data_IF_213083130344
#
_entry.id   IF_213083130344
#
_cell.length_a   1.000
_cell.length_b   1.000
_cell.length_c   1.000
_cell.angle_alpha   90.00
_cell.angle_beta   90.00
_cell.angle_gamma   90.00
#
_symmetry.space_group_name_H-M   'P 1'
#
loop_
_entity.id
_entity.type
_entity.pdbx_description
1 polymer ?
#
# COMPACT_ATOMS: atom_id res chain seq x y z
N UNK A 1 -10.26 3.82 13.96
CA UNK A 1 -10.83 2.67 13.26
C UNK A 1 -10.43 2.56 11.62
N UNK A 2 -9.46 2.59 11.39
CA UNK A 2 -8.93 2.55 9.91
C UNK A 2 -9.80 3.79 8.77
N UNK A 3 -9.89 2.80 7.75
CA UNK A 3 -10.98 3.50 7.12
C UNK A 3 -12.80 3.69 7.54
N UNK A 4 -12.71 3.30 9.06
CA UNK A 4 -14.20 3.90 9.41
C UNK A 4 -15.34 3.18 9.32
N UNK A 5 -16.74 3.27 9.63
CA UNK A 5 -17.52 1.99 9.86
C UNK A 5 -18.42 1.26 8.62
N UNK A 6 -18.18 -0.07 8.62
CA UNK A 6 -18.57 -0.72 7.02
C UNK A 6 -20.21 -0.48 6.69
N UNK A 7 -20.27 0.21 5.68
CA UNK A 7 -21.66 0.29 4.85
C UNK A 7 -21.74 -0.87 3.91
N UNK A 8 -23.06 -1.51 3.69
CA UNK A 8 -23.47 -2.93 3.90
C UNK A 8 -23.75 -3.25 1.86
N UNK A 9 -24.00 -1.56 1.11
CA UNK A 9 -24.14 -1.77 0.02
C UNK A 9 -23.33 -1.81 -0.67
N UNK A 10 -22.38 -0.09 -0.71
CA UNK A 10 -21.19 0.85 -1.30
C UNK A 10 -20.40 -0.68 -1.59
N UNK A 11 -19.44 -1.14 -0.83
CA UNK A 11 -18.16 -2.63 -0.74
C UNK A 11 -18.31 -3.78 -2.08
N UNK A 12 -20.79 -3.38 -2.28
CA UNK A 12 -20.12 -4.62 -3.38
C UNK A 12 -20.33 -3.94 -4.77
N UNK A 13 -20.53 -2.53 -5.13
CA UNK A 13 -19.81 -2.37 -5.96
C UNK A 13 -19.39 -0.99 -6.41
N UNK A 14 -17.84 -1.15 -5.93
CA UNK A 14 -16.80 0.03 -5.83
C UNK A 14 -16.77 0.38 -7.54
N UNK A 15 -16.31 1.76 -7.79
CA UNK A 15 -15.78 2.23 -8.87
C UNK A 15 -14.36 2.15 -9.13
N UNK A 16 -13.38 1.62 -7.90
CA UNK A 16 -12.14 1.95 -7.96
C UNK A 16 -11.56 1.15 -7.37
N UNK A 17 -10.69 0.18 -6.98
CA UNK A 17 -9.87 -0.70 -6.42
C UNK A 17 -8.86 -0.73 -6.30
N UNK A 18 -8.07 -0.80 -5.36
CA UNK A 18 -6.12 -1.17 -4.98
C UNK A 18 -6.04 -2.54 -5.22
N UNK A 19 -5.58 -2.79 -6.42
CA UNK A 19 -5.32 -4.36 -6.48
C UNK A 19 -4.03 -4.21 -6.06
N UNK A 20 -3.31 -5.20 -5.58
CA UNK A 20 -2.43 -6.14 -4.86
C UNK A 20 -1.99 -7.33 -5.77
N UNK A 21 -1.08 -8.47 -5.91
CA UNK A 21 -0.42 -9.35 -6.20
C UNK A 21 0.12 -10.10 -5.27
N UNK A 22 0.59 -11.05 -5.47
CA UNK A 22 1.41 -11.98 -4.26
C UNK A 22 3.05 -11.31 -4.53
N UNK A 23 3.15 -11.53 -5.43
CA UNK A 23 3.96 -10.20 -5.24
C UNK A 23 4.70 -8.96 -4.71
N UNK A 24 3.55 -8.22 -4.69
CA UNK A 24 3.37 -7.02 -3.58
C UNK A 24 3.77 -7.61 -2.35
N UNK A 25 2.73 -8.04 -1.32
CA UNK A 25 3.25 -8.77 -0.44
C UNK A 25 4.59 -9.51 0.20
N UNK A 26 5.35 -10.27 -0.96
CA UNK A 26 6.47 -10.89 -1.03
C UNK A 26 7.49 -9.62 -0.73
N UNK A 27 7.02 -8.21 -1.54
CA UNK A 27 8.02 -7.72 -1.84
C UNK A 27 7.97 -6.73 -0.43
N UNK A 28 6.96 -6.44 0.31
CA UNK A 28 6.49 -6.44 1.68
C UNK A 28 7.40 -6.49 2.38
N UNK A 29 7.22 -7.99 2.59
CA UNK A 29 8.52 -8.33 3.99
C UNK A 29 9.83 -8.27 3.03
N UNK A 30 10.41 -7.95 1.59
CA UNK A 30 11.92 -7.96 1.74
C UNK A 30 11.96 -6.53 2.05
N UNK A 31 11.29 -5.41 1.69
CA UNK A 31 11.08 -3.93 2.34
C UNK A 31 11.46 -3.96 3.97
N UNK A 32 10.79 -4.68 4.66
CA UNK A 32 10.87 -5.01 5.99
C UNK A 32 12.62 -5.49 6.63
N UNK A 33 13.37 -6.07 5.70
CA UNK A 33 14.66 -5.89 5.65
C UNK A 33 14.62 -7.86 5.75
N UNK A 34 13.51 -8.79 5.67
CA UNK A 34 13.90 -9.88 5.51
C UNK A 34 14.48 -10.28 4.27
N UNK A 35 15.60 -11.78 4.28
CA UNK A 35 15.65 -12.24 3.03
C UNK A 35 14.84 -12.80 2.48
N UNK A 36 15.28 -13.48 0.96
CA UNK A 36 14.84 -14.43 0.04
C UNK A 36 14.37 -15.84 1.07
N UNK A 37 15.22 -16.62 1.54
CA UNK A 37 14.80 -17.62 2.80
C UNK A 37 14.21 -17.58 3.46
N UNK A 38 14.12 -16.17 4.54
CA UNK A 38 12.94 -16.16 5.57
C UNK A 38 11.53 -15.76 4.81
N UNK A 39 11.94 -14.90 3.76
CA UNK A 39 10.03 -14.14 3.18
C UNK A 39 9.48 -16.34 2.46
N UNK A 40 10.37 -17.00 2.23
CA UNK A 40 10.09 -18.70 1.90
C UNK A 40 9.67 -19.07 2.58
N UNK A 41 10.45 -19.22 4.38
CA UNK A 41 9.76 -19.38 5.16
C UNK A 41 8.35 -18.86 6.07
N UNK A 42 8.13 -17.43 5.93
CA UNK A 42 6.62 -16.77 6.34
C UNK A 42 5.69 -17.41 5.45
N UNK A 43 6.02 -17.15 3.46
CA UNK A 43 5.08 -17.03 2.97
C UNK A 43 4.75 -18.67 2.67
N UNK A 44 5.50 -19.87 2.98
CA UNK A 44 5.63 -21.17 2.64
C UNK A 44 6.12 -21.36 1.12
N UNK A 45 5.65 -20.47 0.09
CA UNK A 45 5.92 -20.83 -0.80
C UNK A 45 6.52 -19.38 -1.70
N UNK A 46 7.20 -19.10 -3.19
CA UNK A 46 7.46 -18.37 -3.68
C UNK A 46 7.65 -18.15 -5.07
N UNK A 47 7.05 -18.20 -5.79
CA UNK A 47 7.68 -17.87 -7.78
C UNK A 47 8.59 -18.33 -7.87
N UNK A 48 9.08 -19.44 -8.53
CA UNK A 48 10.22 -19.74 -9.19
C UNK A 48 11.04 -18.56 -9.44
N UNK A 49 11.02 -17.55 -10.00
CA UNK A 49 11.40 -15.96 -11.16
C UNK A 49 11.26 -15.02 -8.93
N UNK A 50 11.08 -15.06 -8.33
CA UNK A 50 10.87 -14.31 -7.05
C UNK A 50 12.35 -14.23 -6.10
N UNK A 51 12.52 -13.25 -6.44
CA UNK A 51 13.73 -12.40 -5.75
C UNK A 51 13.76 -11.48 -4.54
N UNK A 52 14.32 -10.88 -3.80
CA UNK A 52 14.01 -9.66 -3.30
C UNK A 52 14.53 -8.66 -4.14
N UNK A 53 13.97 -7.49 -4.67
CA UNK A 53 15.06 -6.24 -5.15
C UNK A 53 16.15 -6.06 -4.17
N UNK A 54 17.25 -5.56 -4.69
CA UNK A 54 18.22 -5.36 -4.09
C UNK A 54 18.37 -4.06 -3.45
N UNK A 55 17.60 -2.97 -3.96
CA UNK A 55 16.92 -1.56 -3.46
C UNK A 55 15.77 -1.48 -2.32
N UNK A 56 15.84 -2.76 -2.03
CA UNK A 56 14.66 -3.11 -0.47
C UNK A 56 14.85 -1.98 0.25
N UNK A 57 14.11 -1.52 0.78
CA UNK A 57 14.15 -0.22 2.27
C UNK A 57 12.89 -0.22 2.69
N UNK A 58 13.10 0.35 4.00
CA UNK A 58 11.71 0.02 4.65
C UNK A 58 10.71 1.65 4.48
N UNK A 59 11.53 2.37 3.42
CA UNK A 59 11.27 3.46 2.75
C UNK A 59 9.75 3.18 1.45
N UNK A 60 9.85 2.11 1.37
CA UNK A 60 9.66 1.37 -0.11
C UNK A 60 7.76 0.70 0.28
N UNK A 61 7.71 0.50 1.74
CA UNK A 61 6.81 -0.20 2.50
C UNK A 61 5.61 0.79 2.38
N UNK A 62 5.82 2.24 2.31
CA UNK A 62 4.48 3.11 2.42
C UNK A 62 3.91 3.13 0.95
N UNK A 63 4.63 2.54 -0.20
CA UNK A 63 4.61 2.41 -1.47
C UNK A 63 3.57 1.40 -2.16
N UNK A 64 3.36 -0.22 -1.38
CA UNK A 64 2.25 -0.82 -0.78
C UNK A 64 1.23 -0.24 -1.94
N UNK A 65 0.22 -0.95 -2.43
CA UNK A 65 -1.12 -0.67 -3.16
C UNK A 65 -2.16 -0.82 -2.38
N UNK A 66 -2.36 -0.39 -0.91
CA UNK A 66 -3.13 -0.41 0.08
C UNK A 66 -4.15 0.91 0.04
N UNK A 67 -5.67 0.47 0.54
CA UNK A 67 -6.39 1.82 0.76
C UNK A 67 -6.29 2.55 1.75
N UNK A 68 -5.06 2.53 2.11
CA UNK A 68 -4.82 3.60 3.54
C UNK A 68 -3.17 4.26 3.27
N UNK A 69 -2.93 5.31 3.55
CA UNK A 69 -1.65 5.62 3.82
C UNK A 69 -1.28 5.72 5.53
N UNK A 70 0.02 5.66 5.13
CA UNK A 70 0.74 5.18 6.37
C UNK A 70 2.05 5.28 6.25
N UNK A 71 2.57 6.25 6.56
CA UNK A 71 4.21 6.95 6.28
C UNK A 71 4.85 7.03 8.08
N UNK A 72 6.08 6.73 8.17
CA UNK A 72 6.88 6.57 9.06
C UNK A 72 7.91 7.89 8.25
N UNK A 73 8.08 9.26 9.18
CA UNK A 73 9.09 9.94 9.17
C UNK A 73 10.46 9.77 9.82
N UNK A 74 10.99 8.62 9.59
CA UNK A 74 12.42 9.22 9.75
C UNK A 74 13.40 9.91 9.38
N UNK A 75 12.89 10.84 9.73
CA UNK A 75 13.89 12.36 9.94
C UNK A 75 13.96 12.97 8.64
N UNK A 76 13.22 12.55 7.14
CA UNK A 76 12.55 13.14 6.32
C UNK A 76 11.49 14.42 6.24
N UNK A 77 12.55 15.32 5.29
CA UNK A 77 11.13 16.44 5.29
C UNK A 77 9.63 16.09 4.78
N UNK A 78 9.67 15.50 3.60
CA UNK A 78 8.89 15.19 2.90
C UNK A 78 8.78 13.45 2.61
N UNK A 79 7.50 13.17 2.07
CA UNK A 79 7.29 11.46 2.01
C UNK A 79 6.28 11.66 0.92
N UNK A 80 6.65 11.22 -0.79
CA UNK A 80 6.22 10.41 -1.56
C UNK A 80 5.54 9.55 -1.25
N UNK A 81 3.95 9.04 -1.46
CA UNK A 81 3.62 8.20 -1.43
C UNK A 81 2.66 7.69 -3.12
N UNK A 82 3.28 6.75 -3.71
CA UNK A 82 2.53 6.61 -4.88
C UNK A 82 1.61 5.23 -4.75
N UNK A 83 0.08 5.40 -5.72
CA UNK A 83 -1.01 4.34 -5.60
C UNK A 83 -1.00 4.15 -7.23
N UNK A 84 -1.65 3.00 -7.06
CA UNK A 84 -2.50 2.85 -8.75
C UNK A 84 -3.88 2.20 -8.14
N UNK A 85 -5.03 2.93 -8.89
CA UNK A 85 -6.22 2.62 -8.64
C UNK A 85 -6.72 2.23 -10.07
N UNK A 86 -7.53 0.76 -9.68
CA UNK A 86 -8.01 0.09 -11.11
C UNK A 86 -9.25 0.29 -11.05
N UNK A 87 -10.02 0.90 -12.38
CA UNK A 87 -11.52 0.93 -12.09
C UNK A 87 -12.06 -0.32 -12.78
N UNK A 88 -12.91 -0.57 -12.13
CA UNK A 88 -13.71 -1.65 -11.97
C UNK A 88 -14.99 -1.73 -12.86
N UNK A 89 -15.47 -0.34 -12.74
CA UNK A 89 -16.88 -0.42 -13.39
C UNK A 89 -16.98 -0.18 -14.99
N UNK A 90 -18.17 -0.08 -15.47
CA UNK A 90 -18.14 -0.44 -16.79
C UNK A 90 -18.08 0.91 -17.36
N UNK A 91 -18.15 2.01 -17.08
CA UNK A 91 -17.92 3.40 -17.34
C UNK A 91 -16.57 4.13 -17.01
N UNK A 92 -15.22 4.79 -17.66
CA UNK A 92 -14.10 5.58 -17.11
C UNK A 92 -14.89 7.07 -16.68
N UNK A 93 -14.97 6.92 -15.59
CA UNK A 93 -15.43 8.31 -15.15
C UNK A 93 -13.96 9.22 -14.65
N UNK A 94 -14.30 10.92 -14.56
CA UNK A 94 -13.28 11.60 -14.32
C UNK A 94 -12.85 11.73 -12.40
N UNK A 95 -11.83 11.53 -12.17
CA UNK A 95 -12.38 11.51 -10.64
C UNK A 95 -11.53 12.48 -10.07
N UNK A 96 -12.13 13.54 -9.47
CA UNK A 96 -11.80 14.65 -9.03
C UNK A 96 -11.24 14.75 -7.36
N UNK A 97 -9.65 14.72 -6.46
CA UNK A 97 -8.97 14.57 -5.38
C UNK A 97 -9.23 15.58 -4.75
N UNK A 98 -9.89 15.76 -3.81
CA UNK A 98 -10.33 16.94 -2.65
C UNK A 98 -8.63 16.52 -1.65
N UNK A 99 -7.86 17.82 -2.00
CA UNK A 99 -6.83 18.05 -0.99
C UNK A 99 -7.33 17.70 0.37
N UNK A 100 -7.35 17.05 1.28
CA UNK A 100 -6.96 16.63 2.61
C UNK A 100 -5.61 17.75 3.47
N UNK A 101 -5.79 19.21 3.84
CA UNK A 101 -4.52 19.44 4.55
C UNK A 101 -4.34 18.69 6.05
N UNK A 102 -3.44 18.33 6.65
CA UNK A 102 -3.28 17.30 7.86
C UNK A 102 -2.77 19.13 8.61
N UNK A 103 -3.48 19.53 9.57
CA UNK A 103 -2.57 20.59 11.20
C UNK A 103 -1.79 19.56 11.49
N UNK A 104 -0.79 20.33 11.93
CA UNK A 104 0.20 19.70 12.71
C UNK A 104 -0.19 19.54 14.16
N UNK A 105 -1.26 19.43 14.76
CA UNK A 105 -1.72 19.40 16.07
C UNK A 105 -2.12 17.88 16.37
N UNK A 106 -1.70 17.44 14.88
CA UNK A 106 -2.38 15.81 14.88
C UNK A 106 -1.69 14.66 14.82
N UNK A 107 0.06 15.34 14.90
CA UNK A 107 1.18 14.66 14.87
C UNK A 107 2.14 14.93 16.05
N UNK A 108 1.36 14.62 17.04
CA UNK A 108 2.00 14.78 18.35
C UNK A 108 1.94 13.76 19.14
N UNK A 109 1.09 12.81 19.32
CA UNK A 109 1.54 11.51 19.66
C UNK A 109 2.34 10.42 19.14
#
# INVERSE_FOLDING_TARGET
>A
YGAGAITTSEPLQPWLVYETTTFDYLNYLCYNGLNITMVKVISGTVPDNFNCPKDSNSDLISNINYPSIAVNFTGKANVVVSRTVTSVGEEVKQCTSPLLKLSKEYLSH
#
